data_IF_493543511959
#
_entry.id   IF_493543511959
#
_cell.length_a   1.000
_cell.length_b   1.000
_cell.length_c   1.000
_cell.angle_alpha   90.00
_cell.angle_beta   90.00
_cell.angle_gamma   90.00
#
_symmetry.space_group_name_H-M   'P 1'
#
loop_
_entity.id
_entity.type
_entity.pdbx_description
1 polymer ?
#
# COMPACT_ATOMS: atom_id res chain seq x y z
N UNK A 1 -30.95 16.14 -3.56
CA UNK A 1 -29.82 16.24 -3.26
C UNK A 1 -29.57 17.17 -1.75
N UNK A 2 -28.93 17.04 -1.36
CA UNK A 2 -28.62 18.01 -0.36
C UNK A 2 -27.19 18.60 -0.47
N UNK A 3 -26.82 20.04 -0.35
CA UNK A 3 -26.03 20.56 -1.20
C UNK A 3 -24.84 20.41 -0.70
N UNK A 4 -24.78 19.79 1.19
CA UNK A 4 -23.96 19.05 1.82
C UNK A 4 -22.94 17.79 0.83
N UNK A 5 -24.19 17.21 1.07
CA UNK A 5 -23.75 15.55 0.17
C UNK A 5 -22.90 16.15 -1.37
N UNK A 6 -23.52 16.61 -1.56
CA UNK A 6 -23.13 16.73 -3.22
C UNK A 6 -21.54 17.43 -3.19
N UNK A 7 -21.38 18.11 -1.75
CA UNK A 7 -20.01 19.14 -1.70
C UNK A 7 -19.01 17.72 -0.70
N UNK A 8 -19.74 17.30 0.03
CA UNK A 8 -18.78 16.01 0.61
C UNK A 8 -18.28 14.96 -0.79
N UNK A 9 -19.29 14.55 -1.30
CA UNK A 9 -19.26 14.10 -1.82
C UNK A 9 -17.81 13.82 -3.63
N UNK A 10 -17.96 15.41 -3.78
CA UNK A 10 -17.49 15.64 -4.89
C UNK A 10 -15.82 15.90 -4.53
N UNK A 11 -15.52 16.10 -3.13
CA UNK A 11 -14.21 16.64 -2.34
C UNK A 11 -13.57 15.36 -2.37
N UNK A 12 -14.17 14.21 -1.54
CA UNK A 12 -13.94 13.04 -1.09
C UNK A 12 -13.66 12.09 -2.70
N UNK A 13 -14.44 11.49 -3.33
CA UNK A 13 -14.72 11.48 -4.71
C UNK A 13 -13.45 11.48 -5.60
N UNK A 14 -13.49 13.21 -6.05
CA UNK A 14 -13.02 13.81 -6.90
C UNK A 14 -11.27 13.73 -5.71
N UNK A 15 -10.92 13.44 -4.77
CA UNK A 15 -10.02 13.09 -3.96
C UNK A 15 -8.92 12.11 -4.47
N UNK A 16 -10.08 11.11 -4.14
CA UNK A 16 -9.65 9.43 -4.82
C UNK A 16 -9.10 9.45 -6.14
N UNK A 17 -9.73 10.35 -7.15
CA UNK A 17 -9.61 10.40 -8.31
C UNK A 17 -8.36 10.98 -8.58
N UNK A 18 -8.07 11.96 -8.19
CA UNK A 18 -6.86 13.13 -8.08
C UNK A 18 -5.44 12.51 -7.70
N UNK A 19 -5.82 11.83 -6.51
CA UNK A 19 -4.10 11.67 -5.83
C UNK A 19 -3.83 10.84 -6.34
N UNK A 20 -4.23 9.50 -6.92
CA UNK A 20 -3.54 8.56 -7.75
C UNK A 20 -2.73 9.05 -9.06
N UNK A 21 -3.11 9.92 -9.82
CA UNK A 21 -2.54 10.52 -10.71
C UNK A 21 -1.26 11.33 -10.47
N UNK A 22 -0.73 11.54 -9.39
CA UNK A 22 0.39 11.86 -8.57
C UNK A 22 1.33 10.09 -8.59
N UNK A 23 0.86 9.22 -8.56
CA UNK A 23 1.84 7.91 -8.15
C UNK A 23 3.08 8.09 -9.23
N UNK A 24 2.17 8.23 -10.58
CA UNK A 24 3.62 7.95 -11.43
C UNK A 24 4.69 8.59 -11.09
N UNK A 25 4.64 10.04 -11.00
CA UNK A 25 5.59 11.35 -10.24
C UNK A 25 6.47 10.86 -9.21
N UNK A 26 5.50 10.62 -7.83
CA UNK A 26 5.77 10.86 -6.20
C UNK A 26 5.32 9.82 -6.60
N UNK A 27 5.60 8.30 -6.58
CA UNK A 27 5.05 7.28 -6.00
C UNK A 27 4.86 6.79 -4.91
N UNK A 28 5.64 6.81 -3.76
CA UNK A 28 5.37 6.35 -2.33
C UNK A 28 4.53 7.59 -1.61
N UNK A 29 4.48 8.82 -1.68
CA UNK A 29 3.56 9.56 -0.46
C UNK A 29 2.57 9.96 -1.68
N UNK A 30 2.18 9.67 -2.73
CA UNK A 30 1.24 9.44 -3.53
C UNK A 30 -0.04 8.27 -2.97
N UNK A 31 1.07 7.09 -3.08
CA UNK A 31 0.05 5.99 -2.72
C UNK A 31 -0.37 5.74 -0.91
N UNK A 32 0.91 6.34 -0.76
CA UNK A 32 0.43 6.76 1.34
C UNK A 32 -0.58 7.52 1.46
N UNK A 33 -0.93 8.64 0.54
CA UNK A 33 -1.87 9.63 0.73
C UNK A 33 -2.98 8.90 0.26
N UNK A 34 -3.29 8.15 -1.10
CA UNK A 34 -4.25 7.58 -1.43
C UNK A 34 -4.94 6.51 -0.46
N UNK A 35 -4.07 5.89 0.39
CA UNK A 35 -4.33 4.95 1.18
C UNK A 35 -5.08 5.78 2.33
N UNK A 36 -4.61 6.73 3.30
CA UNK A 36 -5.04 7.33 3.60
C UNK A 36 -6.67 8.09 3.65
N UNK A 37 -6.81 8.71 2.50
CA UNK A 37 -8.12 9.21 1.73
C UNK A 37 -8.90 8.20 1.99
N UNK A 38 -8.99 6.92 1.45
CA UNK A 38 -9.31 5.25 1.51
C UNK A 38 -9.93 4.93 2.89
N UNK A 39 -9.08 5.39 3.62
CA UNK A 39 -9.49 4.47 5.25
C UNK A 39 -10.29 5.84 5.81
N UNK A 40 -10.51 7.02 5.85
CA UNK A 40 -11.07 7.90 5.91
C UNK A 40 -12.56 8.14 5.68
N UNK A 41 -12.80 8.03 4.52
CA UNK A 41 -13.98 8.24 3.48
C UNK A 41 -15.16 7.98 3.60
N UNK A 42 -14.97 6.50 4.25
CA UNK A 42 -16.19 5.87 4.90
C UNK A 42 -16.40 6.97 6.41
N UNK A 43 -15.99 7.00 7.22
CA UNK A 43 -16.22 8.11 8.05
C UNK A 43 -16.40 9.31 8.26
N UNK A 44 -15.62 9.92 6.98
CA UNK A 44 -16.14 11.80 6.77
C UNK A 44 -17.85 11.35 5.65
N UNK A 45 -18.24 10.16 4.80
CA UNK A 45 -19.57 10.13 4.77
C UNK A 45 -20.46 10.10 5.95
N UNK A 46 -20.33 9.34 6.87
CA UNK A 46 -21.08 9.12 7.68
C UNK A 46 -21.03 10.37 8.73
N UNK A 47 -20.27 11.07 8.79
CA UNK A 47 -20.13 12.44 10.00
C UNK A 47 -20.95 13.20 9.27
N UNK A 48 -20.51 13.93 8.03
CA UNK A 48 -20.97 14.95 7.61
C UNK A 48 -22.49 14.69 6.70
N UNK A 49 -22.59 13.18 6.37
CA UNK A 49 -23.88 13.13 4.82
C UNK A 49 -25.06 12.09 5.97
N UNK A 50 -26.39 12.26 6.01
CA UNK A 50 -26.96 11.40 6.00
C UNK A 50 -28.08 10.54 4.80
N UNK A 51 -26.41 9.91 4.03
CA UNK A 51 -26.58 9.04 2.77
C UNK A 51 -26.77 8.06 2.78
N UNK A 52 -27.69 7.26 2.52
CA UNK A 52 -27.49 5.84 2.77
C UNK A 52 -26.60 5.51 1.64
N UNK A 53 -25.52 4.28 2.37
CA UNK A 53 -24.21 3.83 1.62
C UNK A 53 -24.84 2.74 1.36
N UNK A 54 -26.37 2.50 0.63
CA UNK A 54 -26.04 1.90 -0.29
C UNK A 54 -25.15 1.19 -1.68
N UNK A 55 -24.52 0.53 -2.01
CA UNK A 55 -24.22 0.64 -3.31
C UNK A 55 -22.30 0.95 -2.78
N UNK A 56 -21.93 1.80 -1.89
CA UNK A 56 -20.80 2.39 -1.27
C UNK A 56 -19.56 1.15 -1.71
N UNK A 57 -20.29 -0.16 -1.28
CA UNK A 57 -19.09 -1.10 -1.17
C UNK A 57 -18.55 -1.49 -3.04
N UNK A 58 -19.28 -1.31 -4.09
CA UNK A 58 -19.29 -1.06 -5.27
C UNK A 58 -18.38 -0.19 -5.69
N UNK A 59 -18.98 0.88 -5.52
CA UNK A 59 -18.10 2.43 -5.37
C UNK A 59 -16.69 2.59 -4.87
N UNK A 60 -16.57 2.04 -3.75
CA UNK A 60 -15.28 1.99 -3.14
C UNK A 60 -14.04 0.47 -3.97
N UNK A 61 -14.52 -0.17 -4.35
CA UNK A 61 -13.66 -1.40 -5.29
C UNK A 61 -13.58 -0.99 -6.30
N UNK A 62 -14.38 -0.13 -6.88
CA UNK A 62 -14.13 0.41 -8.10
C UNK A 62 -13.00 1.63 -8.24
N UNK A 63 -12.98 2.51 -6.92
CA UNK A 63 -11.82 3.41 -6.65
C UNK A 63 -10.43 2.10 -6.32
N UNK A 64 -10.64 1.60 -6.35
CA UNK A 64 -9.26 0.73 -5.49
C UNK A 64 -8.88 0.18 -6.81
N UNK A 65 -9.74 -0.39 -7.70
CA UNK A 65 -9.07 -0.69 -9.19
C UNK A 65 -8.53 0.11 -10.06
N UNK A 66 -9.39 1.15 -9.76
CA UNK A 66 -8.57 2.65 -10.65
C UNK A 66 -7.33 3.15 -10.12
N UNK A 67 -6.94 3.19 -8.40
CA UNK A 67 -5.54 3.88 -8.09
C UNK A 67 -4.99 2.27 -8.52
N UNK A 68 -4.85 1.01 -8.08
CA UNK A 68 -4.06 0.04 -8.40
C UNK A 68 -3.74 -0.18 -9.68
N UNK A 69 -4.75 0.30 -10.49
CA UNK A 69 -4.13 0.29 -11.96
C UNK A 69 -3.39 1.38 -12.30
N UNK A 70 -3.04 2.68 -11.80
CA UNK A 70 -2.80 3.67 -11.89
C UNK A 70 -1.13 3.94 -11.10
N UNK A 71 -1.32 2.94 -10.24
CA UNK A 71 0.29 2.36 -9.37
C UNK A 71 0.88 0.90 -10.19
N UNK A 72 0.23 0.53 -11.11
CA UNK A 72 0.59 -0.69 -11.90
C UNK A 72 0.85 0.25 -13.05
N UNK A 73 0.64 1.07 -14.04
CA UNK A 73 0.93 1.71 -14.63
C UNK A 73 2.24 2.22 -14.19
N UNK A 74 2.92 3.35 -13.39
CA UNK A 74 4.21 3.71 -12.91
C UNK A 74 4.85 2.76 -12.72
N UNK A 75 4.51 1.20 -12.25
CA UNK A 75 5.49 0.28 -12.43
C UNK A 75 6.37 0.16 -14.09
N UNK A 76 5.19 0.68 -15.05
CA UNK A 76 6.02 0.32 -16.24
C UNK A 76 6.75 1.35 -16.17
N UNK A 77 6.11 2.51 -15.73
CA UNK A 77 7.16 3.88 -16.66
C UNK A 77 8.70 3.70 -15.62
N UNK A 78 8.57 3.18 -14.05
CA UNK A 78 9.36 3.92 -13.41
C UNK A 78 10.20 2.56 -13.01
N UNK A 79 10.03 1.43 -13.53
CA UNK A 79 10.57 -0.18 -12.91
C UNK A 79 11.46 -0.34 -13.71
N UNK A 80 12.76 -0.38 -13.36
CA UNK A 80 13.77 -1.04 -14.39
C UNK A 80 14.01 -2.58 -14.07
N UNK A 81 13.94 -2.98 -12.84
CA UNK A 81 13.56 -4.52 -12.54
C UNK A 81 13.06 -5.52 -13.32
N UNK A 82 13.40 -6.12 -14.05
CA UNK A 82 12.46 -7.33 -14.90
C UNK A 82 11.73 -8.08 -13.77
N UNK A 83 12.30 -8.48 -12.87
CA UNK A 83 11.40 -9.41 -11.51
C UNK A 83 10.55 -8.96 -10.62
N UNK A 84 10.86 -7.60 -10.36
CA UNK A 84 9.85 -6.72 -9.87
C UNK A 84 8.58 -6.48 -10.72
N UNK A 85 9.05 -6.18 -11.68
CA UNK A 85 7.91 -5.96 -13.10
C UNK A 85 7.12 -6.83 -13.17
N UNK A 86 7.60 -8.17 -13.21
CA UNK A 86 7.19 -9.21 -13.92
C UNK A 86 6.21 -9.94 -12.71
N UNK A 87 6.23 -9.94 -11.36
CA UNK A 87 5.77 -10.05 -9.91
C UNK A 87 4.95 -9.30 -9.66
N UNK A 88 4.86 -7.43 -9.76
CA UNK A 88 4.28 -7.00 -9.77
C UNK A 88 3.25 -6.98 -10.91
N UNK A 89 3.04 -7.50 -11.71
CA UNK A 89 2.49 -7.56 -12.81
C UNK A 89 1.31 -8.55 -12.81
N UNK A 90 2.13 -9.79 -11.80
CA UNK A 90 1.18 -11.03 -11.11
C UNK A 90 0.79 -10.49 -10.62
N UNK A 91 1.03 -9.71 -9.33
CA UNK A 91 0.33 -9.87 -8.01
C UNK A 91 -1.29 -8.65 -8.42
N UNK A 92 -1.28 -7.71 -9.29
CA UNK A 92 -2.36 -6.43 -10.12
C UNK A 92 -2.81 -7.70 -10.68
N UNK A 93 -2.86 -8.77 -11.58
CA UNK A 93 -3.82 -9.34 -12.23
C UNK A 93 -4.42 -10.21 -11.31
N UNK A 94 -3.82 -11.04 -10.61
CA UNK A 94 -4.22 -11.72 -9.40
C UNK A 94 -4.55 -11.25 -8.19
N UNK A 95 -4.71 -9.89 -7.99
CA UNK A 95 -5.93 -9.38 -7.16
C UNK A 95 -6.90 -8.62 -8.27
N UNK A 96 -6.97 -8.47 -9.18
CA UNK A 96 -7.90 -8.08 -10.37
C UNK A 96 -8.83 -8.72 -10.81
N UNK A 97 -8.36 -9.91 -11.07
CA UNK A 97 -9.34 -11.16 -10.97
C UNK A 97 -10.01 -11.65 -9.77
N UNK A 98 -9.15 -11.74 -8.60
CA UNK A 98 -10.52 -11.70 -7.43
C UNK A 98 -11.39 -10.38 -7.49
N UNK A 99 -11.01 -9.59 -7.41
CA UNK A 99 -11.90 -8.35 -7.49
C UNK A 99 -12.91 -8.49 -8.23
N UNK A 100 -13.16 -8.76 -9.44
CA UNK A 100 -14.29 -8.99 -10.85
C UNK A 100 -15.19 -10.56 -10.30
N UNK A 101 -14.54 -11.48 -9.37
CA UNK A 101 -15.08 -12.72 -9.04
C UNK A 101 -16.13 -12.26 -8.02
N UNK A 102 -15.41 -11.86 -7.39
CA UNK A 102 -16.03 -11.16 -5.94
C UNK A 102 -17.22 -10.25 -6.54
N UNK A 103 -16.70 -9.18 -7.37
CA UNK A 103 -18.10 -8.03 -7.93
C UNK A 103 -19.49 -9.20 -8.59
N UNK A 104 -19.02 -10.55 -9.53
CA UNK A 104 -19.68 -10.96 -9.96
C UNK A 104 -20.49 -12.02 -8.73
N UNK A 105 -20.04 -13.18 -7.66
CA UNK A 105 -20.66 -14.08 -7.31
C UNK A 105 -21.26 -13.04 -5.74
N UNK A 106 -20.30 -12.25 -5.43
CA UNK A 106 -20.75 -11.56 -3.86
C UNK A 106 -19.98 -12.32 -2.87
N UNK A 107 -19.12 -13.38 -3.14
CA UNK A 107 -18.48 -13.95 -2.20
C UNK A 107 -17.14 -13.77 -1.56
N UNK A 108 -17.29 -13.23 -0.29
CA UNK A 108 -16.04 -12.52 0.48
C UNK A 108 -14.71 -13.51 0.62
N UNK A 109 -15.16 -14.54 0.63
CA UNK A 109 -13.56 -15.65 0.51
C UNK A 109 -12.90 -15.14 -0.09
N UNK A 110 -13.90 -14.55 -1.61
CA UNK A 110 -12.83 -14.73 -2.81
C UNK A 110 -11.78 -13.51 -2.40
N UNK A 111 -12.11 -12.24 -1.46
CA UNK A 111 -10.94 -11.64 -1.25
C UNK A 111 -9.92 -12.16 -0.33
N UNK A 112 -10.22 -12.77 0.52
CA UNK A 112 -8.85 -13.36 1.17
C UNK A 112 -8.78 -14.59 0.45
N UNK A 113 -9.23 -15.22 -0.50
CA UNK A 113 -8.11 -15.81 -1.79
C UNK A 113 -7.09 -15.30 -2.72
N UNK A 114 -7.98 -14.10 -3.10
CA UNK A 114 -7.04 -12.73 -3.70
C UNK A 114 -6.82 -11.65 -3.17
N UNK A 115 -6.16 -11.36 -1.86
CA UNK A 115 -5.53 -10.19 -1.20
C UNK A 115 -4.97 -9.66 -2.29
N UNK A 116 -4.87 -8.41 -1.54
CA UNK A 116 -3.95 -7.13 -2.17
C UNK A 116 -2.98 -7.45 -1.83
N UNK A 117 -2.22 -8.24 -1.98
CA UNK A 117 -0.30 -8.20 -2.30
C UNK A 117 0.40 -7.40 -3.02
N UNK A 118 -0.10 -6.90 -3.88
CA UNK A 118 0.34 -5.77 -5.14
C UNK A 118 0.56 -4.55 -4.57
N UNK A 119 -0.18 -4.11 -3.67
CA UNK A 119 -0.30 -2.52 -3.17
C UNK A 119 0.81 -2.70 -2.08
N UNK A 120 0.91 -3.64 -1.08
CA UNK A 120 2.28 -3.55 -0.17
C UNK A 120 3.56 -4.07 -0.62
N UNK A 121 3.36 -4.70 -1.94
CA UNK A 121 4.37 -5.26 -2.67
C UNK A 121 5.08 -3.75 -3.29
N UNK A 122 4.19 -3.20 -3.73
CA UNK A 122 4.77 -1.64 -4.63
C UNK A 122 5.16 -0.36 -3.58
N UNK A 123 4.28 -0.42 -2.55
CA UNK A 123 5.18 0.15 -1.86
C UNK A 123 6.79 -0.12 -0.78
N UNK A 124 6.64 -1.41 -0.91
CA UNK A 124 7.91 -1.74 -0.55
C UNK A 124 9.26 -1.34 -1.57
N UNK A 125 9.00 -2.18 -2.73
CA UNK A 125 9.82 -1.44 -3.95
C UNK A 125 10.25 -0.03 -4.04
N UNK A 126 8.81 0.95 -3.58
CA UNK A 126 8.68 2.47 -4.19
C UNK A 126 9.75 2.73 -2.93
N UNK A 127 9.83 2.34 -1.73
CA UNK A 127 10.14 2.52 -0.40
C UNK A 127 12.14 2.28 -0.95
N UNK A 128 12.53 0.84 -1.24
CA UNK A 128 14.02 0.96 -1.81
C UNK A 128 14.37 1.99 -2.33
N UNK A 129 13.33 2.22 -3.35
CA UNK A 129 13.92 3.20 -4.65
C UNK A 129 14.05 4.81 -4.31
N UNK A 130 13.32 5.20 -2.74
CA UNK A 130 13.95 6.64 -2.59
C UNK A 130 15.24 6.62 -2.37
N UNK A 131 16.16 5.77 -2.00
CA UNK A 131 17.46 5.30 -1.45
C UNK A 131 18.66 4.63 -2.32
N UNK A 132 17.62 3.53 -2.81
CA UNK A 132 19.03 2.57 -3.03
C UNK A 132 18.22 2.06 -5.18
N UNK A 133 19.11 1.70 -5.68
CA UNK A 133 19.15 0.84 -6.64
C UNK A 133 18.23 -0.18 -6.63
N UNK A 134 17.22 -0.19 -7.63
CA UNK A 134 16.47 -1.56 -7.96
C UNK A 134 17.17 -2.69 -8.50
N UNK A 135 18.59 -2.56 -9.02
CA UNK A 135 19.76 -3.38 -9.61
C UNK A 135 20.35 -3.98 -8.35
N UNK A 136 20.17 -3.80 -7.11
CA UNK A 136 20.44 -4.22 -6.10
C UNK A 136 19.78 -5.49 -5.71
N UNK A 137 18.68 -5.47 -6.24
CA UNK A 137 17.58 -6.52 -5.41
C UNK A 137 17.64 -7.48 -6.62
N UNK A 138 18.30 -8.75 -6.08
CA UNK A 138 18.53 -10.15 -7.06
C UNK A 138 16.78 -10.50 -6.99
N UNK A 139 16.63 -11.54 -8.05
CA UNK A 139 15.19 -12.44 -7.73
C UNK A 139 14.73 -13.55 -7.09
N UNK A 140 15.88 -13.54 -5.91
CA UNK A 140 15.48 -14.51 -4.58
C UNK A 140 14.76 -13.42 -3.62
N UNK A 141 15.59 -11.85 -3.36
CA UNK A 141 14.51 -10.74 -2.18
C UNK A 141 13.32 -10.04 -3.38
N UNK A 142 13.38 -10.48 -4.44
CA UNK A 142 12.08 -9.76 -5.06
C UNK A 142 11.03 -10.93 -4.45
N UNK A 143 11.39 -11.88 -4.91
CA UNK A 143 10.16 -13.39 -4.43
C UNK A 143 10.59 -13.46 -2.99
N UNK A 144 11.39 -13.16 -2.28
CA UNK A 144 10.87 -13.87 -0.67
C UNK A 144 10.09 -12.65 -0.27
N UNK A 145 10.50 -10.90 -0.71
CA UNK A 145 9.67 -10.01 -0.45
C UNK A 145 7.77 -10.01 -0.51
N UNK A 146 7.67 -10.54 -1.69
CA UNK A 146 6.20 -10.82 -2.12
C UNK A 146 5.92 -12.18 -1.42
N UNK A 147 6.72 -13.06 -1.41
CA UNK A 147 5.66 -14.50 -0.72
C UNK A 147 5.83 -13.97 1.05
N UNK A 148 6.53 -13.17 1.36
CA UNK A 148 7.00 -12.90 2.75
C UNK A 148 5.29 -11.47 3.25
N UNK A 149 5.58 -10.42 2.06
CA UNK A 149 4.05 -9.89 1.77
C UNK A 149 3.07 -10.54 2.01
N UNK A 150 2.81 -11.10 1.02
CA UNK A 150 1.27 -12.01 0.84
C UNK A 150 1.81 -13.00 1.88
N UNK A 151 1.83 -13.77 2.66
CA UNK A 151 1.67 -14.91 3.39
C UNK A 151 2.08 -14.87 4.66
N UNK A 152 2.55 -13.65 5.19
CA UNK A 152 3.11 -13.03 6.84
C UNK A 152 2.40 -11.78 7.03
N UNK A 153 2.00 -10.93 6.20
CA UNK A 153 1.26 -9.96 6.42
C UNK A 153 -0.18 -9.70 5.76
N UNK A 154 -0.66 -9.97 4.58
CA UNK A 154 -1.72 -10.16 3.54
C UNK A 154 -2.78 -10.77 4.20
N UNK A 155 -2.19 -12.34 4.50
CA UNK A 155 -3.03 -13.18 4.35
C UNK A 155 -3.65 -13.62 6.12
N UNK A 156 -3.12 -13.05 6.93
CA UNK A 156 -3.64 -12.89 8.16
C UNK A 156 -4.18 -11.09 8.31
N UNK A 157 -4.32 -10.29 7.89
CA UNK A 157 -4.90 -9.13 7.44
C UNK A 157 -6.02 -9.76 7.46
N UNK A 158 -6.33 -10.35 6.09
CA UNK A 158 -7.44 -10.89 4.88
C UNK A 158 -8.36 -11.78 6.04
N UNK A 159 -7.45 -12.94 6.53
CA UNK A 159 -8.15 -13.48 7.81
C UNK A 159 -9.13 -12.99 8.75
N UNK A 160 -8.39 -11.66 9.27
CA UNK A 160 -8.71 -11.16 10.41
C UNK A 160 -10.00 -10.27 9.73
N UNK A 161 -9.98 -9.56 8.32
CA UNK A 161 -11.34 -8.84 8.15
C UNK A 161 -12.16 -9.48 7.49
N UNK A 162 -12.16 -10.28 6.83
CA UNK A 162 -13.00 -11.39 6.11
C UNK A 162 -13.42 -12.52 6.67
N UNK A 163 -12.56 -13.35 7.52
CA UNK A 163 -12.83 -14.69 7.89
C UNK A 163 -13.58 -14.16 9.34
N UNK A 164 -12.53 -13.35 10.64
CA UNK A 164 -13.26 -13.14 11.82
C UNK A 164 -13.95 -12.40 11.75
N UNK A 165 -14.42 -11.07 10.72
CA UNK A 165 -14.88 -9.92 10.79
C UNK A 165 -15.19 -8.86 11.99
N UNK A 166 -13.77 -8.93 12.60
CA UNK A 166 -13.15 -8.45 13.95
C UNK A 166 -12.99 -6.75 13.10
N UNK A 167 -13.51 -6.00 12.98
CA UNK A 167 -13.56 -4.43 13.42
C UNK A 167 -12.71 -4.11 13.93
N UNK A 168 -11.44 -4.00 13.34
CA UNK A 168 -10.42 -3.40 14.40
C UNK A 168 -10.37 -2.59 15.31
N UNK A 169 -11.25 -1.40 15.29
CA UNK A 169 -12.03 -0.51 15.70
C UNK A 169 -12.95 -1.07 16.90
N UNK A 170 -13.45 -1.87 16.72
CA UNK A 170 -14.67 -2.25 17.98
C UNK A 170 -13.83 -3.55 18.82
N UNK A 171 -12.60 -3.86 18.16
CA UNK A 171 -11.53 -5.25 19.34
C UNK A 171 -10.86 -4.03 19.92
N UNK A 172 -10.38 -3.11 19.47
CA UNK A 172 -9.36 -1.95 20.25
C UNK A 172 -10.48 -1.54 21.33
N UNK A 173 -11.83 -1.15 20.97
CA UNK A 173 -12.60 -0.48 22.24
C UNK A 173 -12.93 -1.28 23.48
N UNK A 174 -13.11 -2.75 22.93
CA UNK A 174 -14.12 -3.61 23.57
C UNK A 174 -12.79 -4.18 24.72
N UNK A 175 -11.40 -4.75 23.50
CA UNK A 175 -10.25 -6.13 24.11
C UNK A 175 -9.26 -4.97 24.66
N UNK A 176 -9.02 -4.02 24.45
CA UNK A 176 -7.76 -2.44 24.43
C UNK A 176 -8.60 -1.78 25.46
N UNK A 177 -9.61 -1.15 25.23
CA UNK A 177 -9.89 0.22 26.16
C UNK A 177 -10.47 -0.65 27.11
N UNK A 178 -11.41 -2.05 26.96
CA UNK A 178 -12.33 -2.46 28.12
C UNK A 178 -13.73 -1.59 27.99
N UNK A 179 -14.05 -0.81 27.05
CA UNK A 179 -15.08 -0.28 26.68
C UNK A 179 -16.39 -0.64 26.15
N UNK A 180 -17.87 -0.04 26.56
CA UNK A 180 -18.45 -1.19 25.60
C UNK A 180 -18.50 -0.12 24.00
N UNK A 181 -19.18 -0.78 22.98
CA UNK A 181 -19.63 -0.49 21.87
C UNK A 181 -20.22 0.48 21.90
N UNK A 182 -20.98 0.80 22.47
CA UNK A 182 -21.91 1.73 22.98
C UNK A 182 -21.57 2.88 23.13
N UNK A 183 -20.34 3.07 24.05
CA UNK A 183 -19.94 4.23 24.83
C UNK A 183 -18.87 5.14 23.68
N UNK A 184 -19.06 6.44 23.97
CA UNK A 184 -18.11 7.72 22.86
C UNK A 184 -16.62 7.10 22.76
N UNK A 185 -16.17 7.46 21.92
CA UNK A 185 -15.04 7.30 21.72
C UNK A 185 -14.27 8.39 22.94
N UNK A 186 -14.96 9.52 23.57
CA UNK A 186 -14.17 10.58 24.40
C UNK A 186 -14.41 9.60 26.05
N UNK A 187 -15.51 9.22 25.99
CA UNK A 187 -15.83 8.32 27.08
C UNK A 187 -14.61 6.99 27.19
N UNK A 188 -14.26 6.23 26.38
CA UNK A 188 -13.61 5.02 26.23
C UNK A 188 -12.04 5.52 26.04
N UNK A 189 -11.71 6.79 25.50
CA UNK A 189 -10.28 7.03 25.81
C UNK A 189 -10.01 7.63 27.27
N UNK A 190 -11.44 8.45 27.49
CA UNK A 190 -11.07 9.01 28.68
C UNK A 190 -11.09 7.85 29.84
N UNK A 191 -11.57 7.05 30.17
CA UNK A 191 -11.23 5.92 30.75
C UNK A 191 -10.21 5.12 30.97
N UNK A 192 -9.69 4.41 29.73
CA UNK A 192 -8.50 4.70 29.69
C UNK A 192 -6.91 4.88 29.48
N UNK A 193 -6.38 6.03 30.13
CA UNK A 193 -5.18 7.14 29.94
C UNK A 193 -4.37 6.35 30.15
N UNK A 194 -4.02 4.83 30.29
CA UNK A 194 -3.04 4.35 30.18
C UNK A 194 -2.35 3.92 29.02
N UNK A 195 -3.09 3.94 28.08
CA UNK A 195 -3.07 3.89 26.38
C UNK A 195 -1.79 5.32 26.14
N UNK A 196 -1.47 6.40 26.25
CA UNK A 196 -0.68 7.17 25.99
C UNK A 196 0.25 7.18 26.26
N UNK A 197 0.94 6.62 27.55
CA UNK A 197 2.29 6.08 27.89
C UNK A 197 2.57 5.03 27.21
N UNK A 198 1.65 4.24 27.01
CA UNK A 198 2.15 2.88 26.69
C UNK A 198 2.28 2.82 24.59
N UNK A 199 1.36 4.37 23.76
CA UNK A 199 1.94 4.82 22.88
C UNK A 199 2.91 5.42 22.62
N UNK A 200 3.65 6.30 23.67
CA UNK A 200 4.57 7.03 23.69
C UNK A 200 5.40 5.65 24.01
N UNK A 201 6.07 4.94 24.62
CA UNK A 201 6.71 3.67 25.08
C UNK A 201 6.72 2.85 23.59
N UNK A 202 5.28 2.73 22.83
CA UNK A 202 5.70 1.60 21.54
C UNK A 202 6.27 2.58 20.44
N UNK A 203 5.88 4.10 20.46
CA UNK A 203 6.67 4.80 19.61
C UNK A 203 7.81 5.12 19.67
N UNK A 204 8.55 5.51 21.19
CA UNK A 204 9.87 5.16 21.08
C UNK A 204 10.54 3.80 20.92
N UNK A 205 10.04 2.65 21.32
CA UNK A 205 10.37 1.18 21.17
C UNK A 205 10.61 1.41 19.50
N UNK A 206 9.88 1.85 18.68
CA UNK A 206 9.79 1.69 17.31
C UNK A 206 10.87 2.34 16.86
N UNK A 207 10.92 3.91 17.36
CA UNK A 207 12.25 4.47 16.52
C UNK A 207 13.22 4.17 16.87
N UNK A 208 14.01 3.41 17.81
CA UNK A 208 14.73 2.92 18.49
C UNK A 208 14.91 1.55 17.37
N UNK A 209 14.00 0.25 17.18
CA UNK A 209 14.29 -0.28 15.97
C UNK A 209 14.21 0.21 14.35
N UNK A 210 13.74 1.11 14.42
CA UNK A 210 13.60 1.46 12.99
C UNK A 210 15.56 2.27 12.72
N UNK A 211 16.15 3.64 14.18
CA UNK A 211 17.49 3.74 13.91
C UNK A 211 18.59 2.58 13.94
N UNK A 212 18.50 1.20 14.61
CA UNK A 212 18.91 0.31 15.04
C UNK A 212 19.28 -0.84 12.89
N UNK A 213 17.90 -0.48 12.70
CA UNK A 213 17.68 -0.96 11.28
C UNK A 213 18.79 -0.64 10.32
N UNK A 214 18.19 0.94 10.38
CA UNK A 214 18.60 1.86 9.30
C UNK A 214 20.25 1.79 9.80
N UNK A 215 20.54 1.73 10.74
CA UNK A 215 22.30 1.72 11.17
C UNK A 215 22.93 0.28 10.25
N UNK A 216 22.06 -0.64 10.00
CA UNK A 216 22.21 -2.43 9.48
C UNK A 216 22.17 -1.89 7.73
N UNK A 217 21.35 -0.62 7.31
CA UNK A 217 21.09 -0.71 6.16
C UNK A 217 22.70 -0.46 5.27
N UNK A 218 22.43 -1.08 4.15
CA UNK A 218 23.77 -0.23 2.87
C UNK A 218 23.85 1.42 2.43
N UNK A 219 24.61 1.77 2.62
CA UNK A 219 25.02 3.21 2.10
C UNK A 219 24.13 3.19 1.08
N UNK A 220 23.47 4.66 1.27
CA UNK A 220 22.45 5.01 -0.12
C UNK A 220 22.68 5.22 -1.75
N UNK A 221 22.55 4.76 -2.19
CA UNK A 221 23.17 5.20 -3.83
C UNK A 221 23.12 6.51 -4.32
N UNK A 222 21.63 6.92 -3.48
CA UNK A 222 21.31 8.80 -3.72
C UNK A 222 20.98 9.47 -2.22
N UNK A 223 20.99 10.34 -1.79
CA UNK A 223 20.33 11.35 -1.09
C UNK A 223 18.67 10.77 -1.37
N UNK A 224 18.04 10.83 -0.04
CA UNK A 224 16.78 10.13 -0.16
C UNK A 224 15.26 11.26 -1.13
N UNK A 225 14.93 10.62 -2.08
CA UNK A 225 14.05 11.62 -2.83
C UNK A 225 13.02 10.49 -2.81
N UNK A 226 11.71 11.51 -3.38
CA UNK A 226 10.20 10.81 -3.30
C UNK A 226 9.81 11.24 -4.77
N UNK A 227 10.94 12.40 -6.11
CA UNK A 227 10.93 12.56 -6.98
C UNK A 227 11.00 11.21 -7.99
N UNK A 228 10.45 10.37 -8.37
CA UNK A 228 10.78 9.61 -9.76
C UNK A 228 11.94 9.61 -10.62
N UNK A 229 11.30 11.46 -11.30
CA UNK A 229 12.59 11.64 -11.83
C UNK A 229 13.45 11.99 -11.61
N UNK A 230 14.01 12.85 -10.65
CA UNK A 230 15.39 12.79 -9.79
C UNK A 230 16.32 12.11 -10.02
N UNK A 231 16.21 10.92 -10.40
CA UNK A 231 17.27 9.80 -10.75
C UNK A 231 17.36 9.08 -11.98
N UNK A 232 15.98 9.13 -13.10
CA UNK A 232 15.96 8.82 -14.18
C UNK A 232 17.44 8.99 -14.76
N UNK A 233 18.69 9.60 -14.85
CA UNK A 233 19.71 10.24 -16.11
C UNK A 233 20.54 8.72 -15.21
N UNK A 234 20.69 8.51 -13.72
CA UNK A 234 21.00 7.41 -13.72
C UNK A 234 20.99 6.03 -14.00
N UNK A 235 19.93 5.78 -14.69
CA UNK A 235 19.60 4.28 -14.43
C UNK A 235 19.62 4.07 -16.14
N UNK A 236 20.25 5.16 -17.08
CA UNK A 236 20.34 4.89 -18.90
C UNK A 236 21.95 4.68 -18.58
N UNK A 237 23.23 5.19 -17.58
CA UNK A 237 24.27 5.00 -18.21
C UNK A 237 24.83 3.66 -17.89
N UNK A 238 24.42 2.91 -19.13
CA UNK A 238 25.38 1.85 -19.62
C UNK A 238 26.48 2.32 -19.88
N UNK A 239 28.33 2.25 -19.55
CA UNK A 239 28.93 2.60 -20.37
C UNK A 239 28.98 0.77 -21.03
N UNK A 240 28.54 0.88 -22.59
CA UNK A 240 28.36 -0.46 -22.90
C UNK A 240 30.24 -0.32 -23.06
N UNK A 241 30.53 -1.38 -22.62
CA UNK A 241 32.02 -2.05 -22.66
C UNK A 241 32.07 -1.94 -24.13
N UNK A 242 33.04 -1.10 -24.54
CA UNK A 242 33.63 -0.95 -25.65
C UNK A 242 33.30 -2.48 -26.83
N UNK A 243 32.62 -2.70 -28.02
CA UNK A 243 32.19 -3.98 -28.94
C UNK A 243 33.50 -4.95 -28.64
N UNK A 244 34.52 -4.87 -28.54
CA UNK A 244 36.14 -5.51 -28.34
C UNK A 244 35.97 -6.48 -27.32
N UNK A 245 35.43 -5.36 -26.10
CA UNK A 245 35.27 -6.58 -24.52
C UNK A 245 34.02 -7.15 -24.54
N UNK A 246 33.04 -7.14 -25.56
CA UNK A 246 32.25 -8.26 -25.35
C UNK A 246 32.00 -9.32 -26.14
N UNK A 247 32.90 -10.62 -25.01
CA UNK A 247 33.76 -12.02 -25.09
C UNK A 247 31.91 -12.63 -25.11
N UNK A 248 31.70 -12.96 -26.40
CA UNK A 248 30.48 -13.59 -26.45
C UNK A 248 30.31 -15.46 -26.49
N UNK A 249 31.37 -15.58 -26.44
CA UNK A 249 32.24 -17.17 -26.69
C UNK A 249 32.42 -17.46 -25.66
N UNK A 250 32.47 -17.66 -24.13
CA UNK A 250 32.91 -18.15 -23.53
C UNK A 250 31.86 -18.79 -22.23
N UNK A 251 31.69 -19.70 -23.05
CA UNK A 251 30.06 -20.80 -22.45
C UNK A 251 29.54 -21.80 -23.03
N UNK A 252 29.79 -21.92 -24.68
CA UNK A 252 29.69 -23.37 -25.50
C UNK A 252 30.57 -24.54 -25.44
N UNK A 253 30.85 -25.07 -24.40
CA UNK A 253 32.43 -26.14 -24.20
C UNK A 253 31.58 -26.98 -23.38
#
# INVERSE_FOLDING_TARGET
MDITYVVVFTIVAGSRFIVPLFIPRFPLPATLAALVIDAVDKSIFQIFTDADLEGYQSYDKALDVYYLAIAYIATMRNWTNVYAYKTSRFLWYYRLAGSTLFELTGWRALLLIFPNAFEYFFLYVEGVRTRWSMRRLTKKHILGAAAFIWIVIKLPQEAWIHLFQLDVTDAFKEHILGSSLDESWGTAIGNSLWIFPVLIALGVALWFVIRRVSAQLPTGDWPATYDSDAHADNQIAIPLKPAADRHWREGLA
#
